data_IF_643537301992
#
_entry.id   IF_643537301992
#
_cell.length_a   1.000
_cell.length_b   1.000
_cell.length_c   1.000
_cell.angle_alpha   90.00
_cell.angle_beta   90.00
_cell.angle_gamma   90.00
#
_symmetry.space_group_name_H-M   'P 1'
#
loop_
_entity.id
_entity.type
_entity.pdbx_description
1 polymer ?
#
# COMPACT_ATOMS: atom_id res chain seq x y z
N UNK A 1 9.38 32.94 -1.70
CA UNK A 1 8.27 33.46 -0.83
C UNK A 1 7.75 32.24 -0.56
N UNK A 2 7.57 31.30 0.23
CA UNK A 2 6.48 29.51 0.24
C UNK A 2 5.52 29.78 1.11
N UNK A 3 5.08 31.03 1.57
CA UNK A 3 3.24 30.97 2.39
C UNK A 3 2.30 31.47 1.04
N UNK A 4 1.18 30.11 0.94
CA UNK A 4 0.33 30.47 0.75
C UNK A 4 -0.24 31.53 1.32
N UNK A 5 -1.24 31.97 0.25
CA UNK A 5 -2.18 33.23 0.59
C UNK A 5 -3.23 33.59 2.11
N UNK A 6 -3.59 32.20 1.81
CA UNK A 6 -4.49 31.27 2.95
C UNK A 6 -5.13 30.50 2.16
N UNK A 7 -6.48 29.89 3.13
CA UNK A 7 -7.56 28.86 2.95
C UNK A 7 -8.47 29.55 2.18
N UNK A 8 -8.84 28.40 1.24
CA UNK A 8 -10.22 28.89 0.53
C UNK A 8 -11.39 29.43 1.58
N UNK A 9 -11.89 30.69 1.07
CA UNK A 9 -13.26 31.10 1.95
C UNK A 9 -12.54 31.45 3.16
N UNK A 10 -11.56 31.58 3.30
CA UNK A 10 -10.60 32.00 4.90
C UNK A 10 -11.09 31.31 5.62
N UNK A 11 -11.15 30.52 5.71
CA UNK A 11 -10.89 28.95 7.06
C UNK A 11 -9.61 29.37 7.73
N UNK A 12 -9.71 28.99 9.18
CA UNK A 12 -8.71 29.16 9.70
C UNK A 12 -7.65 29.77 9.80
N UNK A 13 -8.40 31.46 10.23
CA UNK A 13 -7.30 32.62 9.86
C UNK A 13 -6.13 32.48 10.84
N UNK A 14 -6.21 32.12 12.05
CA UNK A 14 -5.26 31.62 12.66
C UNK A 14 -4.00 30.99 12.88
N UNK A 15 -4.29 30.45 11.40
CA UNK A 15 -3.21 29.56 11.05
C UNK A 15 -2.22 30.35 10.47
N UNK A 16 -2.44 31.59 9.92
CA UNK A 16 -1.24 32.64 9.20
C UNK A 16 -1.26 34.24 9.64
N UNK A 17 -0.78 34.15 10.88
CA UNK A 17 -0.22 35.41 11.46
C UNK A 17 0.34 36.15 11.16
N UNK A 18 0.96 37.27 11.86
CA UNK A 18 1.63 38.55 11.38
C UNK A 18 3.02 38.15 12.15
N UNK A 19 4.19 37.86 11.64
CA UNK A 19 5.33 37.63 12.39
C UNK A 19 5.75 39.07 13.44
N UNK A 20 5.66 38.86 14.30
CA UNK A 20 6.32 40.10 15.45
C UNK A 20 7.60 40.34 15.34
N UNK A 21 8.22 39.38 15.12
CA UNK A 21 10.17 38.80 14.66
C UNK A 21 10.46 39.77 13.41
N UNK A 22 9.91 39.97 12.35
CA UNK A 22 10.01 40.53 11.32
C UNK A 22 10.76 42.02 10.93
N UNK A 23 12.26 41.77 10.73
CA UNK A 23 13.14 42.94 10.31
C UNK A 23 12.63 43.10 9.35
N UNK A 24 12.65 42.17 7.94
CA UNK A 24 12.27 42.48 6.29
C UNK A 24 10.78 42.04 6.54
N UNK A 25 10.16 43.18 5.74
CA UNK A 25 8.55 43.23 5.47
C UNK A 25 8.44 41.82 4.28
N UNK A 26 9.58 41.32 3.68
CA UNK A 26 9.04 40.00 3.11
C UNK A 26 8.69 38.94 4.14
N UNK A 27 9.37 38.88 4.86
CA UNK A 27 8.99 38.05 5.92
C UNK A 27 7.78 38.15 7.26
N UNK A 28 6.79 39.28 6.90
CA UNK A 28 5.59 39.77 7.82
C UNK A 28 4.62 39.15 8.17
N UNK A 29 4.66 37.88 7.26
CA UNK A 29 3.85 36.79 7.89
C UNK A 29 4.55 35.33 8.39
N UNK A 30 3.67 34.80 9.68
CA UNK A 30 4.71 33.16 10.19
C UNK A 30 2.93 32.45 9.78
N UNK A 31 3.12 31.14 9.40
CA UNK A 31 2.28 29.54 9.59
C UNK A 31 2.35 28.97 11.06
N UNK A 32 1.34 28.87 11.49
CA UNK A 32 1.38 27.44 12.51
C UNK A 32 1.49 26.28 12.17
N UNK A 33 2.95 25.57 11.40
CA UNK A 33 2.44 24.35 11.27
C UNK A 33 1.51 23.21 12.20
N UNK A 34 1.86 23.84 13.47
CA UNK A 34 0.98 22.68 14.77
C UNK A 34 1.98 21.73 15.20
N UNK A 35 3.39 21.92 13.90
CA UNK A 35 4.47 21.08 15.25
C UNK A 35 5.21 21.57 15.81
N UNK A 36 5.61 20.82 17.12
CA UNK A 36 6.87 21.26 18.21
C UNK A 36 8.18 20.13 17.99
N UNK A 37 9.02 21.20 17.85
CA UNK A 37 10.35 20.55 17.98
C UNK A 37 11.10 21.14 18.77
N UNK A 38 12.46 20.61 18.97
CA UNK A 38 13.48 21.09 20.22
C UNK A 38 14.71 21.57 18.99
N UNK A 39 15.31 22.82 19.17
CA UNK A 39 16.47 23.28 18.64
C UNK A 39 18.19 23.61 19.19
N UNK A 40 18.98 22.64 18.60
CA UNK A 40 19.97 22.13 19.37
C UNK A 40 21.23 21.87 18.08
N UNK A 41 22.46 22.97 18.71
CA UNK A 41 23.04 23.04 17.93
C UNK A 41 23.32 23.52 16.64
N UNK A 42 22.20 24.35 16.47
CA UNK A 42 21.72 25.34 14.98
C UNK A 42 20.64 24.28 14.35
N UNK A 43 20.44 23.18 14.18
CA UNK A 43 19.56 21.89 14.05
C UNK A 43 18.29 21.80 14.53
N UNK A 44 16.71 21.68 13.77
CA UNK A 44 15.44 21.38 14.68
C UNK A 44 15.16 20.36 14.20
N UNK A 45 14.81 19.61 15.43
CA UNK A 45 14.65 18.44 15.33
C UNK A 45 13.05 18.20 15.74
N UNK A 46 12.58 17.60 14.68
CA UNK A 46 11.38 17.32 15.02
C UNK A 46 10.55 16.42 16.26
N UNK A 47 9.95 16.57 16.81
CA UNK A 47 9.51 16.14 18.03
C UNK A 47 7.99 15.19 18.25
N UNK A 48 6.96 15.94 17.17
CA UNK A 48 5.86 15.28 16.98
C UNK A 48 4.75 16.89 16.64
N UNK A 49 3.81 16.29 16.87
CA UNK A 49 2.15 17.50 16.87
C UNK A 49 1.68 17.74 17.80
N UNK A 50 1.30 19.02 18.10
CA UNK A 50 0.13 19.39 19.45
C UNK A 50 -1.55 19.26 18.35
N UNK A 51 -0.91 18.53 17.27
CA UNK A 51 -3.09 18.47 17.00
C UNK A 51 -2.85 16.82 16.78
N UNK A 52 -4.17 16.59 16.25
CA UNK A 52 -4.39 15.28 15.95
C UNK A 52 -3.67 14.60 15.02
N UNK A 53 -3.21 14.95 13.83
CA UNK A 53 -2.74 15.09 13.02
C UNK A 53 -1.95 14.02 12.73
N UNK A 54 -1.69 13.16 11.96
CA UNK A 54 -0.71 11.62 11.87
C UNK A 54 -0.67 11.72 10.31
N UNK A 55 0.92 10.70 9.65
CA UNK A 55 1.32 10.22 8.71
C UNK A 55 0.10 9.06 8.98
N UNK A 56 -0.60 8.20 7.62
CA UNK A 56 -0.43 6.76 7.86
C UNK A 56 -0.30 6.63 6.40
N UNK A 57 0.90 5.93 6.00
CA UNK A 57 1.11 4.77 4.93
C UNK A 57 1.36 6.06 4.05
N UNK A 58 2.00 7.38 4.81
CA UNK A 58 2.46 8.43 3.65
C UNK A 58 1.24 9.44 3.78
N UNK A 59 0.09 9.32 4.27
CA UNK A 59 -1.00 10.23 3.88
C UNK A 59 -0.99 10.76 4.97
N UNK A 60 -1.73 12.55 4.74
CA UNK A 60 -2.20 13.59 6.44
C UNK A 60 -3.25 12.72 6.46
N UNK A 61 -3.48 12.04 7.64
CA UNK A 61 -4.96 11.61 8.38
C UNK A 61 -5.46 12.86 9.80
N UNK A 62 -5.81 13.43 9.21
CA UNK A 62 -6.79 14.30 11.03
C UNK A 62 -7.48 12.96 11.23
N UNK A 63 -7.00 13.04 12.66
CA UNK A 63 -8.17 11.34 13.41
C UNK A 63 -9.71 12.22 13.61
N UNK A 64 -9.42 14.02 13.96
CA UNK A 64 -10.70 14.38 14.87
C UNK A 64 -11.89 14.48 13.34
N UNK A 65 -11.35 14.44 11.97
CA UNK A 65 -12.13 13.92 10.62
C UNK A 65 -12.81 12.91 10.93
N UNK A 66 -12.24 11.72 11.13
CA UNK A 66 -12.08 10.28 11.20
C UNK A 66 -13.60 10.18 12.31
N UNK A 67 -13.10 10.87 13.15
CA UNK A 67 -13.94 10.46 14.84
C UNK A 67 -15.68 11.56 14.33
N UNK A 68 -15.22 12.28 13.53
CA UNK A 68 -16.94 12.92 13.36
C UNK A 68 -17.14 12.40 12.41
N UNK A 69 -16.78 11.75 11.41
CA UNK A 69 -17.48 10.93 10.73
C UNK A 69 -17.79 9.25 11.63
N UNK A 70 -17.28 8.85 12.26
CA UNK A 70 -17.37 7.47 12.80
C UNK A 70 -18.67 8.26 14.19
N UNK A 71 -18.45 9.45 14.87
CA UNK A 71 -19.97 9.66 15.67
C UNK A 71 -21.01 10.79 14.72
N UNK A 72 -20.52 10.53 13.40
CA UNK A 72 -22.36 10.96 12.68
C UNK A 72 -22.58 9.73 12.08
N UNK A 73 -22.30 8.94 12.39
CA UNK A 73 -23.15 7.24 11.91
C UNK A 73 -24.10 7.44 12.95
N UNK A 74 -25.62 7.15 12.50
CA UNK A 74 -26.99 6.89 13.38
C UNK A 74 -27.03 5.64 13.81
N UNK A 75 -26.31 5.27 15.49
CA UNK A 75 -26.33 4.04 16.15
C UNK A 75 -25.13 3.92 16.89
N UNK A 76 -24.40 5.05 16.35
CA UNK A 76 -23.20 4.90 17.58
C UNK A 76 -23.30 5.91 18.66
N UNK A 77 -23.21 5.87 19.79
CA UNK A 77 -23.37 6.29 21.33
C UNK A 77 -22.00 7.81 21.58
N UNK A 78 -20.79 6.72 21.28
CA UNK A 78 -19.40 7.21 21.43
C UNK A 78 -18.78 6.55 21.32
N UNK A 79 -17.41 7.31 20.49
CA UNK A 79 -16.30 7.35 19.71
C UNK A 79 -14.91 7.71 20.03
N UNK A 80 -13.98 7.25 19.67
CA UNK A 80 -12.72 8.17 19.82
C UNK A 80 -11.66 7.01 18.62
N UNK A 81 -10.87 7.81 18.05
CA UNK A 81 -10.05 7.56 17.04
C UNK A 81 -8.69 7.80 17.39
N UNK A 82 -8.12 6.71 17.30
CA UNK A 82 -6.70 6.67 17.68
C UNK A 82 -5.83 6.18 16.50
N UNK A 83 -4.29 6.06 16.59
CA UNK A 83 -3.46 5.81 16.34
C UNK A 83 -2.36 4.78 17.01
N UNK A 84 -2.34 3.29 16.83
CA UNK A 84 -1.46 2.83 17.23
C UNK A 84 0.08 2.36 16.72
N UNK A 85 1.29 2.67 17.33
CA UNK A 85 2.62 3.03 16.57
C UNK A 85 2.57 3.88 15.70
N UNK A 86 2.34 5.44 15.86
CA UNK A 86 1.89 6.43 14.99
C UNK A 86 3.71 6.34 14.27
N UNK A 87 3.61 6.28 13.10
CA UNK A 87 5.33 6.68 11.99
C UNK A 87 5.88 5.16 12.54
N UNK A 88 5.38 3.95 12.76
CA UNK A 88 6.11 2.52 12.77
C UNK A 88 5.86 1.44 11.79
N UNK A 89 5.72 0.51 11.43
CA UNK A 89 5.80 -0.63 10.83
C UNK A 89 4.59 -1.34 11.35
N UNK A 90 4.17 -0.79 12.47
CA UNK A 90 2.90 -1.78 12.66
C UNK A 90 1.75 -0.74 12.83
N UNK A 91 1.98 0.20 12.46
CA UNK A 91 0.67 1.51 12.29
C UNK A 91 -0.38 1.00 12.21
N UNK A 92 -1.51 1.24 13.20
CA UNK A 92 -2.71 1.03 12.94
C UNK A 92 -3.34 1.90 13.26
N UNK A 93 -5.04 2.56 12.54
CA UNK A 93 -5.70 3.50 12.64
C UNK A 93 -7.11 2.55 13.25
N UNK A 94 -6.82 3.20 14.75
CA UNK A 94 -8.00 2.27 15.65
C UNK A 94 -9.20 2.93 15.66
N UNK A 95 -10.63 2.81 15.17
CA UNK A 95 -11.54 3.41 16.24
C UNK A 95 -12.31 2.57 17.63
N UNK A 96 -12.77 3.51 18.31
CA UNK A 96 -13.48 2.40 19.64
C UNK A 96 -14.64 2.86 19.81
N UNK A 97 -15.63 2.24 19.88
CA UNK A 97 -17.02 3.11 19.86
C UNK A 97 -17.75 1.95 20.55
N UNK A 98 -19.23 2.36 21.07
CA UNK A 98 -20.19 2.05 21.67
C UNK A 98 -21.57 2.49 20.70
N UNK A 99 -22.33 1.32 21.39
CA UNK A 99 -23.64 1.71 20.11
C UNK A 99 -24.72 2.37 21.07
N UNK A 100 -25.47 2.99 20.39
CA UNK A 100 -26.45 2.96 21.11
C UNK A 100 -27.70 1.86 21.37
N UNK A 101 -28.58 2.05 22.58
CA UNK A 101 -29.41 0.48 22.75
C UNK A 101 -30.59 1.05 21.15
N UNK A 102 -30.59 -0.60 20.88
CA UNK A 102 -31.34 -0.70 19.79
C UNK A 102 -30.79 -0.08 18.12
N UNK A 103 -29.38 -0.34 18.36
CA UNK A 103 -27.99 -0.14 17.22
C UNK A 103 -28.65 -0.93 15.87
N UNK A 104 -28.51 -0.46 14.93
CA UNK A 104 -28.70 -1.59 14.06
C UNK A 104 -27.18 -2.08 13.59
N UNK A 105 -26.21 -1.61 14.14
CA UNK A 105 -25.01 -2.23 14.48
C UNK A 105 -24.72 -3.29 14.91
N UNK A 106 -24.09 -4.63 15.07
CA UNK A 106 -23.83 -5.67 15.31
C UNK A 106 -22.82 -5.45 15.72
N UNK A 107 -21.66 -5.45 14.43
CA UNK A 107 -20.19 -5.52 14.48
C UNK A 107 -19.55 -4.41 13.79
N UNK A 108 -18.40 -4.57 14.24
CA UNK A 108 -17.24 -3.21 14.11
C UNK A 108 -17.21 -3.22 12.46
N UNK A 109 -17.35 -3.99 11.64
CA UNK A 109 -17.19 -4.30 10.15
C UNK A 109 -18.40 -3.44 9.52
N UNK A 110 -19.68 -3.84 10.01
CA UNK A 110 -20.79 -2.90 9.71
C UNK A 110 -20.60 -1.43 10.24
N UNK A 111 -19.84 -0.88 10.57
CA UNK A 111 -19.75 0.33 11.30
C UNK A 111 -18.19 0.88 10.37
N UNK A 112 -17.42 0.20 9.87
CA UNK A 112 -16.42 0.52 8.24
C UNK A 112 -17.08 0.01 7.30
N UNK A 113 -17.55 -0.31 7.02
CA UNK A 113 -18.80 -0.07 5.71
C UNK A 113 -19.40 1.25 6.03
N UNK A 114 -20.21 1.01 7.05
CA UNK A 114 -20.52 2.36 6.89
C UNK A 114 -19.80 3.80 6.68
N UNK A 115 -18.64 3.95 7.28
CA UNK A 115 -17.53 4.81 6.96
C UNK A 115 -17.14 4.65 5.71
N UNK A 116 -17.00 3.73 4.97
CA UNK A 116 -16.46 3.79 3.68
C UNK A 116 -17.09 4.30 2.19
N UNK A 117 -18.73 5.31 2.92
CA UNK A 117 -19.32 5.88 1.35
C UNK A 117 -18.67 7.18 2.11
N UNK A 118 -17.95 8.12 3.14
CA UNK A 118 -17.64 8.73 3.68
C UNK A 118 -15.71 9.42 3.76
N UNK A 119 -15.08 8.20 4.00
CA UNK A 119 -13.72 8.36 4.47
C UNK A 119 -13.09 7.48 2.74
N UNK A 120 -12.26 8.25 2.80
CA UNK A 120 -11.00 7.69 1.54
C UNK A 120 -10.71 6.45 2.64
N UNK A 121 -9.99 4.95 1.69
CA UNK A 121 -9.43 4.20 1.64
C UNK A 121 -8.72 4.00 3.22
N UNK A 122 -7.52 4.95 3.29
CA UNK A 122 -6.55 5.24 3.40
C UNK A 122 -7.00 6.09 5.00
N UNK A 123 -8.17 6.12 5.47
CA UNK A 123 -8.70 6.66 6.20
C UNK A 123 -9.73 6.01 7.23
N UNK A 124 -9.66 4.92 6.54
CA UNK A 124 -10.96 3.98 7.51
C UNK A 124 -10.18 3.18 8.79
N UNK A 125 -10.40 3.51 9.61
CA UNK A 125 -9.90 2.91 11.06
C UNK A 125 -10.49 1.45 11.40
N UNK A 126 -9.50 0.26 12.13
CA UNK A 126 -9.75 -0.54 12.16
C UNK A 126 -10.94 -0.74 13.59
N UNK A 127 -12.78 -0.33 13.40
CA UNK A 127 -13.38 -0.33 14.40
C UNK A 127 -13.71 -1.29 15.65
N UNK A 128 -13.58 -1.03 16.25
CA UNK A 128 -13.45 -1.84 17.86
C UNK A 128 -14.95 -1.56 18.76
N UNK A 129 -16.13 -2.36 18.92
CA UNK A 129 -17.19 -2.68 19.79
C UNK A 129 -16.69 -2.62 21.11
N UNK A 130 -16.96 -1.80 21.87
CA UNK A 130 -16.74 -1.64 23.74
C UNK A 130 -18.13 -1.93 24.24
N UNK A 131 -18.44 -2.40 25.40
CA UNK A 131 -19.47 -1.63 26.36
C UNK A 131 -19.72 -0.72 26.53
N UNK A 132 -18.28 -0.07 27.26
CA UNK A 132 -17.94 1.48 27.69
C UNK A 132 -16.62 1.57 27.42
N UNK A 133 -16.42 3.02 26.93
CA UNK A 133 -14.74 3.78 26.50
C UNK A 133 -14.65 4.22 28.36
N UNK A 134 -13.11 3.50 28.42
CA UNK A 134 -12.40 3.49 29.89
C UNK A 134 -12.20 4.92 29.76
N UNK A 135 -12.54 5.84 30.87
CA UNK A 135 -12.27 6.97 31.63
C UNK A 135 -10.93 6.94 32.64
N UNK A 136 -10.05 8.14 32.89
CA UNK A 136 -9.42 8.28 33.61
C UNK A 136 -9.79 8.75 34.83
N UNK A 137 -9.75 8.89 36.19
CA UNK A 137 -10.30 9.29 37.24
C UNK A 137 -10.80 11.06 37.59
N UNK A 138 -10.00 11.71 36.08
CA UNK A 138 -10.75 13.37 35.71
C UNK A 138 -11.45 13.34 34.74
N UNK A 139 -12.29 12.35 34.38
CA UNK A 139 -13.14 11.78 33.26
C UNK A 139 -12.74 12.02 32.37
N UNK A 140 -11.62 12.31 31.48
CA UNK A 140 -11.02 12.11 30.43
C UNK A 140 -11.03 10.65 29.60
N UNK A 141 -11.12 10.26 28.25
CA UNK A 141 -10.98 8.88 28.26
C UNK A 141 -9.53 8.76 28.28
N UNK A 142 -9.47 7.38 29.04
CA UNK A 142 -8.12 6.68 28.85
C UNK A 142 -7.48 5.95 28.26
N UNK A 143 -6.50 6.54 27.08
CA UNK A 143 -6.48 6.19 25.71
C UNK A 143 -4.93 4.90 25.87
N UNK A 144 -4.64 5.07 27.07
CA UNK A 144 -3.42 4.31 27.06
C UNK A 144 -4.04 3.10 27.12
N UNK A 145 -5.05 3.15 28.30
CA UNK A 145 -6.19 1.61 28.41
C UNK A 145 -6.88 1.29 27.36
N UNK A 146 -6.76 2.12 26.50
CA UNK A 146 -7.42 1.48 24.74
C UNK A 146 -6.61 0.87 24.31
N UNK A 147 -5.68 1.58 24.40
CA UNK A 147 -4.04 1.04 23.09
C UNK A 147 -3.35 -0.15 24.09
N UNK A 148 -3.89 -0.48 25.29
CA UNK A 148 -3.02 -1.72 25.53
C UNK A 148 -4.31 -2.86 25.30
N UNK A 149 -5.82 -2.59 25.62
CA UNK A 149 -6.89 -3.71 25.38
C UNK A 149 -6.44 -3.89 23.70
N UNK A 150 -5.99 -3.13 23.05
CA UNK A 150 -6.12 -3.39 21.73
C UNK A 150 -4.54 -4.27 21.80
N UNK A 151 -3.40 -3.97 22.37
CA UNK A 151 -2.08 -4.56 22.67
C UNK A 151 -2.57 -6.03 22.98
N UNK A 152 -3.42 -5.74 24.32
CA UNK A 152 -3.47 -7.48 24.87
C UNK A 152 -4.45 -8.66 23.90
N UNK A 153 -5.30 -8.22 23.22
CA UNK A 153 -5.96 -8.43 22.20
C UNK A 153 -5.46 -9.52 21.34
N UNK A 154 -3.87 -8.37 20.90
CA UNK A 154 -3.27 -8.94 19.71
C UNK A 154 -2.03 -9.38 20.02
N UNK A 155 -1.37 -9.34 21.35
CA UNK A 155 -0.19 -9.84 21.74
C UNK A 155 0.07 -10.57 22.95
N UNK A 156 -1.11 -11.15 23.39
CA UNK A 156 -1.25 -12.37 24.51
C UNK A 156 -0.87 -13.97 23.70
N UNK A 157 0.36 -14.27 24.05
CA UNK A 157 0.33 -15.95 23.72
C UNK A 157 0.79 -16.57 22.63
N UNK A 158 1.88 -16.89 22.02
CA UNK A 158 1.98 -17.45 20.76
C UNK A 158 1.27 -19.28 20.77
N UNK A 159 0.30 -18.91 21.12
CA UNK A 159 -0.93 -20.57 21.75
C UNK A 159 -1.70 -19.73 20.70
N UNK A 160 -2.03 -20.09 19.72
CA UNK A 160 -2.96 -20.73 18.33
C UNK A 160 -4.02 -19.87 19.30
N UNK A 161 -4.62 -18.44 18.19
CA UNK A 161 -5.48 -18.38 17.89
C UNK A 161 -5.73 -19.21 16.50
N UNK A 162 -6.79 -19.88 16.75
CA UNK A 162 -7.43 -20.71 15.52
C UNK A 162 -8.17 -19.59 14.21
N UNK A 163 -7.50 -19.27 13.69
CA UNK A 163 -8.19 -18.87 12.34
C UNK A 163 -9.28 -19.60 12.22
N UNK A 164 -10.26 -19.59 11.77
CA UNK A 164 -11.60 -20.44 11.40
C UNK A 164 -11.46 -20.39 9.67
N UNK A 165 -10.83 -21.49 9.03
CA UNK A 165 -11.41 -21.67 7.77
C UNK A 165 -12.76 -22.13 6.90
N UNK A 166 -13.03 -21.99 6.17
CA UNK A 166 -14.11 -22.45 5.38
C UNK A 166 -13.75 -23.06 3.73
N UNK A 167 -13.98 -24.53 4.00
CA UNK A 167 -13.68 -25.04 2.76
C UNK A 167 -14.83 -25.39 1.95
N UNK A 168 -16.48 -25.25 2.79
CA UNK A 168 -17.46 -25.87 2.53
C UNK A 168 -17.66 -26.16 0.80
N UNK A 169 -17.43 -25.14 0.62
CA UNK A 169 -17.47 -24.55 -1.11
C UNK A 169 -16.86 -24.59 -1.76
N UNK A 170 -15.42 -25.03 -1.46
CA UNK A 170 -13.91 -25.16 -2.41
C UNK A 170 -14.47 -26.34 -3.26
N UNK A 171 -14.38 -26.26 -4.42
CA UNK A 171 -14.13 -27.60 -5.15
C UNK A 171 -13.28 -28.87 -5.24
N UNK A 172 -13.35 -29.79 -4.70
CA UNK A 172 -12.57 -30.89 -4.63
C UNK A 172 -11.30 -30.87 -5.47
N UNK A 173 -11.50 -30.65 -6.93
CA UNK A 173 -10.18 -30.30 -7.49
C UNK A 173 -9.93 -29.33 -7.47
N UNK A 174 -10.07 -28.27 -6.44
CA UNK A 174 -9.01 -26.89 -6.01
C UNK A 174 -8.76 -26.81 -4.46
N UNK A 175 -8.99 -28.06 -3.90
CA UNK A 175 -8.82 -28.11 -2.38
C UNK A 175 -7.58 -28.06 -1.71
N UNK A 176 -6.19 -27.89 -2.46
CA UNK A 176 -5.10 -28.15 -2.17
C UNK A 176 -4.68 -26.57 -2.35
N UNK A 177 -4.55 -26.12 -3.56
CA UNK A 177 -4.67 -24.82 -3.39
C UNK A 177 -5.02 -23.77 -2.56
N UNK A 178 -6.71 -24.00 -2.97
CA UNK A 178 -7.13 -23.41 -1.62
C UNK A 178 -6.92 -23.13 -0.03
N UNK A 179 -6.40 -24.48 0.64
CA UNK A 179 -5.72 -24.07 1.41
C UNK A 179 -4.62 -23.60 1.94
N UNK A 180 -3.54 -23.97 0.49
CA UNK A 180 -2.49 -23.15 0.77
C UNK A 180 -3.30 -21.41 0.83
N UNK A 181 -3.98 -21.26 -0.35
CA UNK A 181 -4.06 -19.36 -0.19
C UNK A 181 -4.44 -19.08 1.34
N UNK A 182 -5.62 -19.80 1.55
CA UNK A 182 -6.46 -19.62 3.16
C UNK A 182 -5.13 -19.57 3.97
N UNK A 183 -4.47 -20.40 4.18
CA UNK A 183 -3.25 -20.41 5.22
C UNK A 183 -2.17 -19.32 5.00
N UNK A 184 -1.93 -19.28 3.94
CA UNK A 184 -0.80 -18.38 3.79
C UNK A 184 -1.61 -16.59 3.66
N UNK A 185 -3.03 -16.31 3.75
CA UNK A 185 -3.77 -15.31 3.90
C UNK A 185 -3.71 -15.18 5.70
N UNK A 186 -4.26 -16.28 6.27
CA UNK A 186 -4.34 -16.64 7.80
C UNK A 186 -3.02 -15.68 8.14
N UNK A 187 -1.43 -16.42 7.85
CA UNK A 187 -0.56 -16.50 8.35
C UNK A 187 -0.23 -14.85 8.07
N UNK A 188 -0.32 -14.20 7.14
CA UNK A 188 0.10 -13.04 6.38
C UNK A 188 -0.68 -11.82 7.05
N UNK A 189 -1.89 -12.08 7.42
CA UNK A 189 -2.63 -11.06 7.88
C UNK A 189 -3.11 -11.22 9.76
N UNK A 190 -2.57 -12.42 9.86
CA UNK A 190 -2.41 -13.12 11.73
C UNK A 190 -3.55 -12.39 12.05
N UNK A 191 -3.35 -12.04 13.01
CA UNK A 191 -4.86 -11.41 14.02
C UNK A 191 -5.41 -10.49 13.76
N UNK A 192 -5.05 -9.78 12.58
CA UNK A 192 -6.21 -8.68 12.01
C UNK A 192 -7.26 -9.60 11.81
N UNK A 193 -7.48 -11.19 11.19
CA UNK A 193 -8.56 -11.60 10.12
C UNK A 193 -9.47 -11.13 11.32
N UNK A 194 -10.84 -10.67 10.84
CA UNK A 194 -11.86 -10.94 11.93
C UNK A 194 -13.16 -11.51 12.06
N UNK A 195 -12.91 -12.31 11.07
CA UNK A 195 -14.26 -13.23 10.00
C UNK A 195 -13.25 -14.78 9.66
N UNK A 196 -14.58 -15.02 10.05
CA UNK A 196 -13.95 -16.68 9.11
C UNK A 196 -13.33 -16.65 7.39
N UNK A 197 -12.21 -17.00 7.17
CA UNK A 197 -11.23 -17.52 6.08
C UNK A 197 -12.25 -18.07 4.69
N UNK A 198 -12.88 -17.64 3.77
CA UNK A 198 -13.78 -18.43 2.83
C UNK A 198 -13.37 -17.80 1.23
N UNK A 199 -14.17 -18.60 0.29
CA UNK A 199 -13.80 -18.04 -1.07
C UNK A 199 -14.44 -16.12 -1.09
N UNK A 200 -15.78 -16.19 -0.27
CA UNK A 200 -16.19 -14.81 -0.36
C UNK A 200 -15.34 -13.86 0.58
N UNK A 201 -14.42 -14.09 1.13
CA UNK A 201 -13.62 -13.24 2.10
C UNK A 201 -12.91 -12.44 1.34
N UNK A 202 -13.13 -10.93 1.19
CA UNK A 202 -12.00 -9.98 0.52
C UNK A 202 -10.84 -9.86 1.33
N UNK A 203 -10.05 -9.70 0.65
CA UNK A 203 -8.54 -9.81 1.13
C UNK A 203 -8.50 -8.59 2.47
N UNK A 204 -9.18 -7.17 2.17
CA UNK A 204 -8.58 -6.01 2.85
C UNK A 204 -9.86 -5.94 3.86
N UNK A 205 -11.03 -6.83 3.53
CA UNK A 205 -12.12 -6.72 4.96
C UNK A 205 -11.43 -7.26 5.80
N UNK A 206 -10.77 -8.63 5.43
CA UNK A 206 -10.20 -9.20 6.52
C UNK A 206 -9.25 -8.37 7.27
N UNK A 207 -8.68 -7.22 6.86
CA UNK A 207 -7.47 -6.57 7.26
C UNK A 207 -6.15 -6.61 6.70
N UNK A 208 -6.05 -6.99 5.55
CA UNK A 208 -5.15 -6.88 4.66
C UNK A 208 -4.45 -5.25 4.31
N UNK A 209 -3.49 -5.29 3.72
CA UNK A 209 -2.74 -4.03 3.17
C UNK A 209 -1.92 -4.50 2.11
N UNK A 210 -1.95 -3.44 1.12
CA UNK A 210 -0.73 -3.26 0.55
C UNK A 210 0.72 -4.35 0.77
N UNK A 211 1.21 -4.06 1.53
CA UNK A 211 2.23 -4.86 2.26
C UNK A 211 1.80 -5.93 2.54
N UNK A 212 0.82 -6.71 3.16
CA UNK A 212 0.70 -7.71 3.40
C UNK A 212 -0.12 -8.43 1.87
N UNK A 213 -0.52 -7.77 0.77
CA UNK A 213 -0.55 -7.98 -0.62
C UNK A 213 0.48 -8.44 -1.32
N UNK A 214 1.64 -7.96 -0.85
CA UNK A 214 3.07 -8.22 -1.37
C UNK A 214 3.47 -9.22 -0.83
N UNK A 215 3.47 -9.36 0.30
CA UNK A 215 4.22 -10.93 1.00
C UNK A 215 3.05 -12.40 0.29
N UNK A 216 1.99 -11.94 0.25
CA UNK A 216 1.15 -12.82 0.60
C UNK A 216 1.23 -13.41 -1.00
N UNK A 217 1.68 -12.73 -1.90
CA UNK A 217 1.69 -13.04 -3.30
C UNK A 217 3.25 -13.49 -3.28
N UNK A 218 4.05 -13.11 -2.47
CA UNK A 218 5.49 -13.67 -2.85
C UNK A 218 5.73 -15.03 -1.78
N UNK A 219 5.21 -14.78 -0.72
CA UNK A 219 4.78 -16.78 -0.19
C UNK A 219 3.85 -17.67 -1.30
N UNK A 220 3.23 -17.53 -1.73
CA UNK A 220 2.05 -17.75 -2.80
C UNK A 220 2.92 -18.80 -4.00
N UNK A 221 3.95 -17.75 -4.59
CA UNK A 221 5.08 -18.13 -5.77
C UNK A 221 5.81 -18.69 -5.04
N UNK A 222 6.57 -18.35 -3.70
CA UNK A 222 7.14 -19.81 -3.28
C UNK A 222 6.72 -20.95 -3.01
N UNK A 223 5.52 -21.32 -2.76
CA UNK A 223 4.95 -22.82 -2.79
C UNK A 223 4.37 -23.22 -4.47
N UNK A 224 4.44 -22.26 -5.60
CA UNK A 224 4.52 -22.63 -6.97
C UNK A 224 3.02 -22.37 -7.34
N UNK A 225 2.26 -21.20 -6.92
CA UNK A 225 1.09 -20.76 -7.19
C UNK A 225 1.76 -18.91 -7.99
N UNK A 226 1.83 -18.96 -9.09
CA UNK A 226 2.00 -17.84 -9.47
C UNK A 226 1.05 -17.05 -9.31
N UNK A 227 1.50 -15.68 -8.74
CA UNK A 227 -0.08 -14.72 -8.91
C UNK A 227 0.68 -13.34 -9.05
N UNK A 228 -0.17 -12.61 -10.02
CA UNK A 228 0.58 -11.09 -9.89
C UNK A 228 -0.12 -10.26 -9.22
N UNK A 229 0.94 -9.47 -8.10
CA UNK A 229 -0.22 -8.58 -7.82
C UNK A 229 -1.40 -7.52 -7.80
N UNK A 230 -0.98 -7.19 -9.15
CA UNK A 230 -2.13 -6.37 -9.89
C UNK A 230 -3.59 -7.55 -10.03
N UNK A 231 -3.17 -9.06 -9.83
CA UNK A 231 -4.45 -9.87 -10.31
C UNK A 231 -4.62 -10.03 -9.14
N UNK A 232 -3.90 -9.84 -7.93
CA UNK A 232 -4.21 -9.89 -6.54
C UNK A 232 -5.02 -8.99 -5.97
N UNK A 233 -4.77 -7.74 -5.77
CA UNK A 233 -5.04 -6.14 -5.42
C UNK A 233 -6.54 -6.18 -6.46
N UNK A 234 -6.47 -6.69 -7.38
CA UNK A 234 -7.96 -6.54 -8.61
C UNK A 234 -9.23 -7.62 -7.95
N UNK A 235 -9.05 -8.58 -7.25
CA UNK A 235 -9.51 -10.04 -6.97
C UNK A 235 -10.66 -9.48 -5.83
N UNK A 236 -12.20 -9.47 -6.08
CA UNK A 236 -13.04 -9.00 -5.41
C UNK A 236 -12.81 -10.18 -3.91
N UNK A 237 -12.70 -11.55 -4.48
CA UNK A 237 -12.42 -12.10 -3.25
C UNK A 237 -11.37 -13.29 -3.10
N UNK A 238 -11.37 -13.97 -2.37
CA UNK A 238 -9.76 -14.88 -2.48
C UNK A 238 -10.61 -16.26 -3.16
N UNK A 239 -11.75 -16.23 -4.01
CA UNK A 239 -12.49 -16.82 -4.94
C UNK A 239 -11.96 -16.73 -6.45
N UNK A 240 -11.82 -15.30 -6.46
CA UNK A 240 -11.59 -15.08 -7.93
C UNK A 240 -9.84 -15.16 -8.28
N UNK A 241 -9.39 -15.04 -6.53
CA UNK A 241 -8.10 -15.31 -6.96
C UNK A 241 -7.83 -16.70 -6.84
N UNK A 242 -8.42 -17.42 -6.65
CA UNK A 242 -8.26 -19.10 -6.47
C UNK A 242 -8.61 -19.48 -7.85
N UNK A 243 -9.71 -19.03 -9.09
CA UNK A 243 -10.00 -19.18 -9.76
C UNK A 243 -8.83 -19.03 -10.79
N UNK A 244 -8.06 -17.62 -10.45
CA UNK A 244 -6.79 -17.08 -11.38
C UNK A 244 -5.86 -18.44 -11.58
N UNK A 245 -5.61 -18.66 -9.71
CA UNK A 245 -4.05 -19.20 -9.90
C UNK A 245 -4.75 -20.81 -10.61
N UNK A 246 -5.79 -21.63 -10.30
CA UNK A 246 -5.97 -22.48 -11.12
C UNK A 246 -6.24 -22.66 -12.70
N UNK A 247 -6.59 -21.16 -13.28
CA UNK A 247 -6.61 -20.51 -14.66
C UNK A 247 -4.95 -21.15 -15.60
N UNK A 248 -4.09 -20.19 -14.62
CA UNK A 248 -2.54 -19.96 -14.96
C UNK A 248 -2.28 -21.82 -14.60
N UNK A 249 -2.09 -22.66 -13.94
CA UNK A 249 -1.49 -23.69 -13.55
C UNK A 249 -2.21 -24.43 -15.27
N UNK A 250 -3.51 -24.29 -15.27
CA UNK A 250 -4.27 -25.15 -16.51
C UNK A 250 -3.09 -24.80 -18.19
N UNK A 251 -3.15 -23.70 -17.95
CA UNK A 251 -2.23 -23.47 -19.18
C UNK A 251 -0.99 -23.67 -19.49
N UNK A 252 -0.43 -23.67 -18.30
CA UNK A 252 1.36 -24.85 -17.79
C UNK A 252 1.02 -25.68 -18.43
N UNK A 253 -0.28 -26.28 -18.04
CA UNK A 253 0.14 -27.97 -18.19
C UNK A 253 -0.31 -28.55 -19.62
N UNK A 254 -1.25 -27.70 -20.37
CA UNK A 254 -1.14 -27.60 -21.62
C UNK A 254 -0.51 -27.32 -22.87
N UNK A 255 0.48 -26.09 -22.05
CA UNK A 255 1.92 -25.91 -22.77
C UNK A 255 2.73 -27.47 -22.64
N UNK A 256 2.89 -27.87 -21.41
CA UNK A 256 3.26 -28.99 -21.25
C UNK A 256 3.19 -30.21 -21.80
N UNK A 257 2.08 -30.71 -22.46
CA UNK A 257 1.41 -31.41 -22.88
C UNK A 257 1.66 -31.62 -24.80
N UNK A 258 1.34 -30.12 -24.95
CA UNK A 258 2.28 -30.10 -26.30
C UNK A 258 3.89 -30.07 -27.13
N UNK A 259 4.51 -29.77 -25.58
CA UNK A 259 5.92 -30.15 -25.47
C UNK A 259 6.27 -31.51 -25.31
N UNK A 260 5.19 -32.42 -24.69
CA UNK A 260 5.73 -34.02 -24.42
C UNK A 260 5.72 -35.15 -25.70
N UNK A 261 5.68 -34.68 -26.97
CA UNK A 261 5.99 -35.14 -28.34
C UNK A 261 7.14 -35.21 -28.38
N UNK A 262 8.50 -35.12 -26.98
CA UNK A 262 9.68 -35.47 -27.60
C UNK A 262 10.37 -35.30 -26.09
N UNK A 263 11.20 -36.42 -25.95
CA UNK A 263 12.08 -37.04 -24.81
C UNK A 263 11.45 -36.82 -22.93
N UNK A 264 11.70 -37.80 -22.79
CA UNK A 264 11.68 -38.30 -21.25
C UNK A 264 13.02 -37.38 -20.68
N UNK A 265 12.36 -36.49 -19.44
CA UNK A 265 13.62 -36.26 -18.35
C UNK A 265 12.19 -36.17 -17.03
N UNK A 266 12.02 -37.24 -16.09
CA UNK A 266 11.68 -36.64 -15.12
C UNK A 266 12.52 -35.55 -14.48
N UNK A 267 12.80 -34.45 -14.61
CA UNK A 267 13.19 -33.59 -13.95
C UNK A 267 12.15 -32.72 -12.33
N UNK A 268 12.45 -33.33 -11.25
CA UNK A 268 12.07 -32.95 -9.98
C UNK A 268 12.81 -31.29 -10.55
N UNK A 269 11.35 -30.66 -10.16
CA UNK A 269 11.11 -28.90 -10.58
C UNK A 269 11.68 -28.15 -9.24
N UNK A 270 12.66 -27.91 -8.73
CA UNK A 270 13.52 -26.78 -7.98
C UNK A 270 13.08 -25.73 -7.78
N UNK A 271 11.67 -25.13 -7.18
CA UNK A 271 11.40 -23.81 -7.75
C UNK A 271 12.13 -22.62 -7.28
N UNK A 272 13.61 -23.15 -6.74
CA UNK A 272 14.14 -22.08 -6.83
C UNK A 272 14.95 -21.43 -7.83
N UNK A 273 13.75 -20.38 -8.19
CA UNK A 273 14.18 -20.04 -9.41
C UNK A 273 15.69 -18.92 -9.71
N UNK A 274 17.34 -19.79 -9.42
CA UNK A 274 17.88 -19.01 -9.20
C UNK A 274 18.10 -17.72 -10.34
N UNK A 275 17.71 -16.80 -9.46
CA UNK A 275 17.94 -15.41 -10.11
C UNK A 275 19.28 -14.77 -9.57
N UNK A 276 19.90 -14.66 -10.83
CA UNK A 276 21.32 -13.97 -11.14
C UNK A 276 21.20 -12.60 -11.29
N UNK A 277 21.70 -11.63 -9.91
CA UNK A 277 21.97 -10.27 -10.63
C UNK A 277 23.56 -9.52 -11.13
N UNK A 278 23.08 -9.25 -12.14
CA UNK A 278 24.50 -8.71 -13.01
C UNK A 278 24.39 -7.28 -13.47
N UNK A 279 25.30 -6.13 -12.99
CA UNK A 279 25.38 -5.11 -13.41
C UNK A 279 24.90 -4.98 -14.36
N UNK A 280 23.83 -3.96 -14.87
CA UNK A 280 23.95 -3.07 -16.29
C UNK A 280 24.57 -3.28 -17.16
N UNK A 281 24.85 -3.68 -18.22
CA UNK A 281 25.73 -3.64 -19.24
C UNK A 281 25.49 -3.40 -20.54
N UNK A 282 25.74 -2.95 -21.81
CA UNK A 282 25.77 -2.47 -23.14
C UNK A 282 25.17 -3.13 -23.67
N UNK A 283 25.22 -4.78 -23.58
CA UNK A 283 24.85 -5.52 -23.92
C UNK A 283 23.16 -6.48 -23.78
N UNK A 284 22.76 -5.59 -22.62
CA UNK A 284 21.61 -5.51 -21.96
C UNK A 284 20.72 -4.63 -22.57
N UNK A 285 21.34 -3.69 -23.21
CA UNK A 285 20.37 -2.71 -23.92
C UNK A 285 19.33 -2.93 -24.46
N UNK A 286 19.14 -4.07 -25.24
CA UNK A 286 17.44 -4.55 -26.33
C UNK A 286 16.80 -5.42 -25.13
N UNK A 287 17.29 -6.10 -24.45
CA UNK A 287 17.02 -6.69 -23.31
C UNK A 287 15.69 -6.02 -22.20
N UNK A 288 16.53 -4.85 -21.89
CA UNK A 288 16.26 -4.20 -20.74
C UNK A 288 14.82 -3.24 -21.50
N UNK A 289 15.27 -2.40 -22.43
CA UNK A 289 14.23 -1.60 -23.00
C UNK A 289 12.92 -2.42 -23.78
N UNK A 290 13.08 -3.84 -23.70
CA UNK A 290 11.91 -4.09 -24.11
C UNK A 290 11.09 -4.82 -23.14
N UNK A 291 11.82 -5.59 -22.00
CA UNK A 291 11.26 -5.75 -20.41
C UNK A 291 10.40 -4.69 -20.04
N UNK A 292 11.50 -3.31 -19.81
CA UNK A 292 10.81 -1.95 -19.38
C UNK A 292 9.44 -1.32 -20.03
N UNK A 293 9.82 -1.31 -21.86
CA UNK A 293 8.50 -0.74 -22.84
C UNK A 293 7.03 -1.80 -22.50
N UNK A 294 7.85 -3.43 -22.40
CA UNK A 294 5.91 -3.98 -22.67
C UNK A 294 5.77 -4.00 -21.31
N UNK A 295 6.55 -3.87 -20.48
CA UNK A 295 6.09 -3.73 -18.87
C UNK A 295 5.22 -2.96 -18.83
N UNK A 296 5.67 -1.31 -19.03
CA UNK A 296 4.83 -0.15 -19.07
C UNK A 296 4.05 -0.01 -20.18
N UNK A 297 3.73 0.41 -20.57
CA UNK A 297 3.08 0.27 -22.49
C UNK A 297 1.62 -0.53 -22.07
N UNK A 298 2.10 -1.83 -21.65
CA UNK A 298 0.78 -2.52 -21.71
C UNK A 298 -0.03 -2.65 -19.81
N UNK A 299 0.85 -2.48 -19.23
CA UNK A 299 0.16 -2.18 -17.40
C UNK A 299 -0.10 -0.59 -17.09
N UNK A 300 0.45 0.36 -17.56
CA UNK A 300 0.47 1.94 -16.98
C UNK A 300 -0.96 2.67 -17.52
N UNK A 301 -2.06 2.68 -16.74
CA UNK A 301 -3.71 2.71 -16.22
C UNK A 301 -3.35 4.06 -16.49
N UNK A 302 -2.71 4.86 -16.61
CA UNK A 302 -3.06 6.66 -16.73
C UNK A 302 -2.99 6.73 -18.11
N UNK A 303 -1.70 6.15 -18.99
CA UNK A 303 -1.12 6.43 -19.99
C UNK A 303 -2.34 5.86 -21.01
N UNK A 304 -3.07 4.94 -20.85
CA UNK A 304 -4.18 4.18 -21.36
C UNK A 304 -5.40 5.17 -20.99
N UNK A 305 -5.98 5.76 -19.91
CA UNK A 305 -6.81 6.62 -20.07
C UNK A 305 -6.17 8.02 -20.81
N UNK A 306 -5.68 8.43 -21.30
CA UNK A 306 -4.92 9.51 -21.84
C UNK A 306 -4.80 9.35 -23.49
N UNK A 307 -4.84 8.19 -23.81
CA UNK A 307 -4.66 7.79 -25.31
C UNK A 307 -5.79 8.51 -26.51
N UNK A 308 -5.21 9.04 -27.26
CA UNK A 308 -4.92 8.21 -28.46
C UNK A 308 -3.68 8.45 -28.71
N UNK A 309 -2.51 8.74 -28.25
CA UNK A 309 -1.35 9.70 -29.47
C UNK A 309 -0.27 8.94 -28.52
N UNK A 310 0.26 8.09 -27.39
CA UNK A 310 0.89 7.62 -27.01
C UNK A 310 1.62 5.93 -27.32
N UNK A 311 2.46 5.65 -28.00
CA UNK A 311 3.01 4.80 -28.68
C UNK A 311 4.02 3.94 -27.66
N UNK A 312 4.04 2.81 -28.04
CA UNK A 312 5.79 2.09 -27.45
C UNK A 312 6.68 2.32 -27.67
N UNK A 313 7.01 3.48 -28.79
CA UNK A 313 8.61 3.48 -29.36
C UNK A 313 8.49 5.10 -28.76
N UNK A 314 7.69 5.44 -27.81
CA UNK A 314 8.15 6.80 -27.17
C UNK A 314 8.74 6.56 -25.76
N UNK A 315 8.34 5.29 -25.26
CA UNK A 315 8.76 4.70 -24.20
C UNK A 315 10.58 4.42 -24.69
N UNK A 316 10.94 3.67 -25.50
CA UNK A 316 11.92 3.25 -25.65
C UNK A 316 13.02 4.84 -26.26
N UNK A 317 12.42 5.59 -26.94
CA UNK A 317 13.42 7.00 -27.08
C UNK A 317 13.91 7.30 -25.83
N UNK A 318 13.01 7.70 -24.92
CA UNK A 318 13.46 8.03 -23.20
C UNK A 318 14.76 6.76 -22.75
N UNK A 319 14.52 6.16 -23.04
CA UNK A 319 15.16 4.66 -22.46
C UNK A 319 16.53 4.83 -23.09
N UNK A 320 16.41 5.24 -24.21
CA UNK A 320 17.67 5.28 -25.25
C UNK A 320 18.57 6.48 -25.20
N UNK A 321 18.21 7.56 -24.64
CA UNK A 321 18.62 8.93 -24.27
C UNK A 321 19.13 8.54 -22.84
N UNK A 322 18.96 8.42 -21.59
CA UNK A 322 19.25 7.93 -20.60
C UNK A 322 20.02 6.65 -20.63
N UNK A 323 20.27 5.78 -21.43
CA UNK A 323 20.86 4.37 -21.37
C UNK A 323 22.37 4.76 -20.70
N UNK A 324 22.89 5.32 -21.05
CA UNK A 324 24.48 6.06 -20.80
C UNK A 324 24.49 5.92 -19.18
N UNK A 325 23.64 7.01 -18.80
CA UNK A 325 23.97 7.33 -17.19
C UNK A 325 23.38 6.17 -16.86
N UNK A 326 22.44 5.17 -17.11
CA UNK A 326 22.42 3.96 -16.14
C UNK A 326 23.33 3.08 -15.82
N UNK A 327 24.12 2.93 -17.19
CA UNK A 327 25.78 2.11 -17.29
C UNK A 327 26.39 2.97 -16.53
N UNK A 328 27.19 4.32 -16.21
CA UNK A 328 28.01 5.15 -16.17
C UNK A 328 28.26 5.04 -14.37
N UNK A 329 26.92 5.01 -13.70
CA UNK A 329 26.81 5.10 -12.01
C UNK A 329 27.11 3.47 -11.28
N UNK A 330 26.95 2.94 -12.47
CA UNK A 330 26.67 0.94 -11.63
C UNK A 330 25.60 0.70 -10.89
N UNK A 331 24.48 1.63 -10.85
CA UNK A 331 23.80 1.51 -10.00
C UNK A 331 22.30 0.41 -10.30
N UNK A 332 22.62 0.17 -11.52
CA UNK A 332 21.05 -0.54 -12.30
C UNK A 332 21.91 -2.24 -12.48
N UNK A 333 20.44 -3.20 -12.30
CA UNK A 333 21.08 -3.87 -12.76
C UNK A 333 20.12 -5.19 -13.45
N UNK A 334 20.19 -5.83 -13.93
CA UNK A 334 19.83 -7.12 -14.91
C UNK A 334 19.77 -8.52 -13.97
N UNK A 335 18.32 -8.88 -13.90
CA UNK A 335 18.23 -10.10 -13.39
C UNK A 335 18.59 -11.62 -14.48
N UNK A 336 18.66 -12.00 -14.64
CA UNK A 336 18.88 -13.35 -15.30
C UNK A 336 18.44 -14.76 -14.63
N UNK A 337 17.72 -15.64 -15.35
CA UNK A 337 17.42 -17.19 -15.05
C UNK A 337 18.43 -17.97 -15.07
N UNK A 338 18.40 -18.95 -14.62
CA UNK A 338 18.98 -20.33 -14.54
C UNK A 338 19.86 -20.74 -16.34
N UNK A 339 18.87 -20.22 -16.80
CA UNK A 339 19.04 -20.26 -18.71
C UNK A 339 19.95 -18.89 -19.09
N UNK A 340 19.92 -18.27 -18.39
CA UNK A 340 20.97 -17.25 -18.66
C UNK A 340 19.90 -15.58 -19.43
N UNK A 341 18.85 -15.79 -19.63
CA UNK A 341 17.93 -15.07 -20.01
C UNK A 341 17.25 -14.17 -18.97
N UNK A 342 17.56 -13.09 -19.81
CA UNK A 342 16.61 -11.85 -19.19
C UNK A 342 15.23 -11.91 -18.26
N UNK A 343 15.30 -11.75 -17.19
CA UNK A 343 13.91 -11.96 -16.54
C UNK A 343 13.32 -10.56 -15.73
N UNK A 344 14.12 -9.48 -15.69
CA UNK A 344 13.65 -8.16 -14.86
C UNK A 344 15.04 -7.21 -14.61
N UNK A 345 14.60 -5.92 -14.54
CA UNK A 345 16.04 -5.64 -14.34
C UNK A 345 15.33 -4.26 -13.66
N UNK A 346 16.29 -3.44 -12.72
CA UNK A 346 16.00 -2.50 -11.83
C UNK A 346 17.05 -1.30 -12.44
N UNK A 347 16.63 -0.41 -12.84
CA UNK A 347 17.20 1.02 -12.83
C UNK A 347 16.86 2.08 -11.85
N UNK A 348 17.82 2.16 -11.64
CA UNK A 348 19.29 3.24 -10.34
C UNK A 348 19.41 4.32 -10.93
N UNK A 349 19.34 5.73 -10.32
CA UNK A 349 20.20 7.06 -10.47
C UNK A 349 20.58 7.44 -9.14
N UNK A 350 21.68 8.47 -9.21
CA UNK A 350 21.96 9.06 -7.97
C UNK A 350 20.26 10.42 -7.88
N UNK A 351 20.19 10.73 -6.71
CA UNK A 351 19.19 11.84 -6.41
C UNK A 351 19.96 12.98 -6.89
N UNK A 352 20.97 13.01 -6.64
CA UNK A 352 22.04 14.37 -6.75
C UNK A 352 22.83 14.29 -7.80
N UNK A 353 22.46 14.03 -8.51
CA UNK A 353 22.91 13.61 -10.06
C UNK A 353 22.52 12.92 -11.21
N UNK A 354 20.90 14.08 -11.02
CA UNK A 354 19.52 13.05 -11.88
C UNK A 354 20.12 13.68 -13.58
N UNK A 355 19.96 12.60 -14.25
CA UNK A 355 20.07 12.97 -15.76
C UNK A 355 18.89 14.08 -16.57
N UNK A 356 19.62 15.07 -17.09
CA UNK A 356 19.25 15.79 -17.64
C UNK A 356 18.12 14.96 -19.15
N UNK A 357 16.89 14.79 -18.79
CA UNK A 357 16.25 13.70 -20.26
C UNK A 357 15.60 14.76 -20.55
N UNK A 358 15.63 15.18 -22.13
CA UNK A 358 14.85 16.02 -22.88
C UNK A 358 13.79 14.73 -23.72
N UNK A 359 12.23 15.00 -23.08
CA UNK A 359 11.71 13.93 -23.30
C UNK A 359 10.65 14.62 -24.45
N UNK A 360 11.02 14.28 -26.05
CA UNK A 360 10.83 14.57 -27.06
C UNK A 360 9.46 13.90 -27.48
N UNK A 361 9.21 12.55 -27.11
CA UNK A 361 7.93 11.96 -26.91
C UNK A 361 6.69 12.79 -26.62
N UNK A 362 5.65 12.17 -26.73
CA UNK A 362 3.78 12.86 -26.37
C UNK A 362 4.22 12.31 -24.86
N UNK A 363 5.07 11.43 -23.87
CA UNK A 363 5.35 11.18 -22.77
C UNK A 363 5.19 12.61 -22.13
N UNK A 364 5.84 13.00 -22.19
CA UNK A 364 5.66 14.86 -21.82
C UNK A 364 4.91 15.24 -21.15
N UNK A 365 3.24 15.08 -22.03
CA UNK A 365 2.48 15.16 -21.30
C UNK A 365 2.13 14.58 -19.72
N UNK A 366 2.14 13.24 -19.99
CA UNK A 366 2.23 12.13 -18.76
C UNK A 366 3.16 12.78 -17.49
N UNK A 367 4.85 13.05 -17.94
CA UNK A 367 5.30 13.70 -16.98
C UNK A 367 4.78 15.32 -16.69
N UNK A 368 4.67 15.91 -17.50
CA UNK A 368 4.29 17.28 -16.55
C UNK A 368 2.68 17.54 -15.81
N UNK A 369 2.10 15.67 -16.39
CA UNK A 369 0.22 15.85 -15.46
C UNK A 369 0.93 15.29 -13.98
N UNK A 370 2.34 14.45 -13.91
CA UNK A 370 2.57 13.92 -12.38
C UNK A 370 3.32 14.99 -11.80
N UNK A 371 4.08 15.48 -12.69
CA UNK A 371 4.87 17.22 -12.06
C UNK A 371 3.87 17.82 -11.48
N UNK A 372 2.64 18.33 -12.21
CA UNK A 372 1.45 18.46 -11.61
C UNK A 372 1.10 18.15 -10.32
N UNK A 373 0.73 17.19 -10.47
CA UNK A 373 0.24 16.08 -9.36
C UNK A 373 0.82 16.11 -8.01
N UNK A 374 2.08 16.01 -8.50
CA UNK A 374 3.60 15.31 -7.21
C UNK A 374 4.31 17.04 -7.01
N UNK A 375 4.29 17.70 -7.65
CA UNK A 375 5.37 19.07 -7.22
C UNK A 375 4.67 20.03 -6.61
N UNK A 376 3.51 19.78 -5.70
CA UNK A 376 3.04 20.07 -4.20
C UNK A 376 3.60 19.10 -3.31
N UNK A 377 4.14 18.30 -3.42
CA UNK A 377 4.27 17.01 -2.66
C UNK A 377 6.35 17.24 -2.19
N UNK A 378 6.59 17.37 -3.88
CA UNK A 378 8.03 17.61 -3.28
C UNK A 378 8.47 19.17 -3.04
#
# INVERSE_FOLDING_TARGET
LNLAEGYVNGRDPDRFIDNPLAIDPSFGRLYKTGDYASVSKGCVYYQGRMDSQIKIRGHRVDLSEVEANLLGLAGVDKGIVLCYHAGEIDQALLGFVTLEQGSHFQTGLQVEAALGDKLAHYMMPQVILLESIPLLVNGKIDRQTLLKMYESTNNNDDTQIEIEYDYSNVPASRMTVAKDLFETVGQVIGRSTRAKICLASNFYELGGNSLNSIITVTQLCGKGYPVSITTFIGAKNLGEILDKICADERELQNHQLESNGNGSAEGDFDYRMQLTAHPLALEHKHDTINIITSSFFEKADLEQWLKPQIYETDYRDILEDIWMVLIEKGLSFIIKDETGRSVGVSLNFDAHDEPEVTVTSKLIIVFEFLEFVEGPIR
#
